data_IF_697907550974
#
_entry.id   IF_697907550974
#
_cell.length_a   1.000
_cell.length_b   1.000
_cell.length_c   1.000
_cell.angle_alpha   90.00
_cell.angle_beta   90.00
_cell.angle_gamma   90.00
#
_symmetry.space_group_name_H-M   'P 1'
#
loop_
_entity.id
_entity.type
_entity.pdbx_description
1 polymer ?
#
# COMPACT_ATOMS: atom_id res chain seq x y z
N UNK A 1 -14.23 -14.37 17.89
CA UNK A 1 -13.19 -13.17 17.42
C UNK A 1 -13.35 -13.70 15.77
N UNK A 2 -13.07 -12.71 15.18
CA UNK A 2 -13.06 -12.53 13.33
C UNK A 2 -11.25 -12.23 13.01
N UNK A 3 -11.03 -12.88 11.91
CA UNK A 3 -9.45 -12.56 11.26
C UNK A 3 -9.91 -12.09 10.37
N UNK A 4 -9.67 -10.69 9.98
CA UNK A 4 -9.26 -10.37 8.50
C UNK A 4 -8.18 -10.56 7.90
N UNK A 5 -7.55 -10.89 6.95
CA UNK A 5 -5.88 -11.14 6.20
C UNK A 5 -5.88 -10.31 5.19
N UNK A 6 -5.15 -8.94 5.37
CA UNK A 6 -5.05 -7.84 4.07
C UNK A 6 -3.71 -7.98 3.77
N UNK A 7 -3.16 -8.79 3.10
CA UNK A 7 -2.13 -9.18 3.00
C UNK A 7 -1.33 -8.51 1.68
N UNK A 8 -2.29 -7.94 0.89
CA UNK A 8 -1.95 -7.66 -0.42
C UNK A 8 -2.45 -7.79 -1.48
N UNK A 9 -1.54 -7.91 -2.37
CA UNK A 9 -2.12 -8.40 -3.90
C UNK A 9 -1.78 -9.13 -4.55
N UNK A 10 -1.16 -10.55 -3.16
CA UNK A 10 -1.80 -12.11 -3.19
C UNK A 10 -2.52 -11.92 -2.21
N UNK A 11 -3.56 -12.75 -2.70
CA UNK A 11 -5.12 -12.99 -2.25
C UNK A 11 -4.69 -13.41 -0.46
N UNK A 12 -4.96 -13.39 0.36
CA UNK A 12 -4.11 -14.03 1.96
C UNK A 12 -4.14 -15.11 1.55
N UNK A 13 -5.30 -16.03 1.13
CA UNK A 13 -5.74 -17.47 0.97
C UNK A 13 -4.40 -18.27 -0.08
N UNK A 14 -3.05 -17.66 0.21
CA UNK A 14 -2.02 -18.21 -0.41
C UNK A 14 -1.08 -17.77 0.48
N UNK A 15 -0.87 -17.80 1.74
CA UNK A 15 0.50 -17.75 2.70
C UNK A 15 0.66 -19.44 3.20
N UNK A 16 1.94 -19.59 2.99
CA UNK A 16 2.40 -21.15 3.26
C UNK A 16 1.54 -21.78 4.34
N UNK A 17 0.92 -22.70 4.61
CA UNK A 17 0.02 -23.33 5.58
C UNK A 17 1.13 -23.93 6.13
N UNK A 18 1.84 -23.79 7.76
CA UNK A 18 2.34 -24.02 8.54
C UNK A 18 1.79 -25.01 9.59
N UNK A 19 0.48 -24.90 9.84
CA UNK A 19 -0.04 -25.44 10.75
C UNK A 19 -1.54 -24.98 10.79
N UNK A 20 -2.71 -25.92 11.33
CA UNK A 20 -4.30 -25.33 11.28
C UNK A 20 -4.67 -25.18 12.15
N UNK A 21 -4.60 -23.68 12.75
CA UNK A 21 -5.52 -23.32 14.15
C UNK A 21 -6.52 -22.80 13.55
N UNK A 22 -7.39 -22.52 14.49
CA UNK A 22 -8.90 -22.01 14.65
C UNK A 22 -9.03 -20.38 13.98
N UNK A 23 -7.90 -19.94 13.91
CA UNK A 23 -7.78 -18.66 13.28
C UNK A 23 -7.45 -18.21 11.70
N UNK A 24 -7.07 -19.42 11.82
CA UNK A 24 -6.48 -20.00 9.92
C UNK A 24 -7.66 -20.30 9.11
N UNK A 25 -8.91 -20.76 9.72
CA UNK A 25 -10.50 -21.13 9.32
C UNK A 25 -11.18 -19.87 9.30
N UNK A 26 -10.91 -18.55 9.80
CA UNK A 26 -11.65 -17.77 9.84
C UNK A 26 -11.19 -16.20 8.82
N UNK A 27 -9.81 -16.46 8.13
CA UNK A 27 -9.74 -15.98 7.16
C UNK A 27 -10.74 -15.52 6.04
N UNK A 28 -10.95 -14.45 5.77
CA UNK A 28 -11.73 -13.67 4.58
C UNK A 28 -11.51 -12.82 3.53
N UNK A 29 -11.81 -13.13 2.80
CA UNK A 29 -11.57 -12.27 1.32
C UNK A 29 -11.69 -10.66 1.51
N UNK A 30 -10.91 -9.77 1.71
CA UNK A 30 -10.85 -8.49 1.76
C UNK A 30 -12.02 -7.64 0.90
N UNK A 31 -12.49 -8.13 -0.24
CA UNK A 31 -13.02 -7.58 -1.45
C UNK A 31 -14.49 -8.38 -1.26
N UNK A 32 -14.72 -9.30 -0.48
CA UNK A 32 -16.48 -10.13 -0.90
C UNK A 32 -16.98 -9.96 0.51
N UNK A 33 -17.60 -8.83 0.04
CA UNK A 33 -18.70 -8.23 0.67
C UNK A 33 -19.88 -8.98 1.36
N UNK A 34 -20.15 -9.88 0.78
CA UNK A 34 -20.79 -10.89 1.35
C UNK A 34 -20.79 -12.02 2.30
N UNK A 35 -19.67 -12.24 2.19
CA UNK A 35 -19.11 -12.61 3.25
C UNK A 35 -18.64 -11.97 4.38
N UNK A 36 -18.25 -10.69 4.60
CA UNK A 36 -18.14 -9.64 5.60
C UNK A 36 -19.41 -9.52 6.38
N UNK A 37 -20.48 -9.48 5.57
CA UNK A 37 -22.31 -8.96 5.93
C UNK A 37 -22.73 -10.20 6.45
N UNK A 38 -21.95 -11.53 7.05
CA UNK A 38 -22.15 -12.75 7.69
C UNK A 38 -21.58 -12.79 9.41
N UNK A 39 -20.78 -11.47 9.20
CA UNK A 39 -20.17 -11.18 10.52
C UNK A 39 -20.90 -10.64 11.18
N UNK A 40 -21.34 -10.78 12.90
CA UNK A 40 -21.37 -10.09 14.02
C UNK A 40 -20.79 -8.51 13.86
N UNK A 41 -22.19 -7.92 13.35
CA UNK A 41 -21.67 -6.18 13.36
C UNK A 41 -21.19 -5.85 14.28
N UNK A 42 -21.16 -6.48 15.46
CA UNK A 42 -20.14 -6.08 16.66
C UNK A 42 -18.57 -7.03 16.85
N UNK A 43 -18.63 -7.86 16.00
CA UNK A 43 -17.25 -8.88 16.25
C UNK A 43 -15.90 -8.25 16.65
N UNK A 44 -14.84 -8.36 17.38
CA UNK A 44 -13.73 -8.16 16.96
C UNK A 44 -12.84 -8.52 15.21
N UNK A 45 -12.41 -7.57 15.00
CA UNK A 45 -11.57 -7.51 14.16
C UNK A 45 -10.46 -7.63 13.87
N UNK A 46 -9.30 -8.18 13.66
CA UNK A 46 -7.83 -7.82 13.37
C UNK A 46 -7.66 -8.17 11.70
N UNK A 47 -6.61 -7.07 11.29
CA UNK A 47 -6.75 -6.87 10.31
C UNK A 47 -4.75 -6.71 10.21
N UNK A 48 -4.40 -8.03 9.41
CA UNK A 48 -2.70 -8.16 9.33
C UNK A 48 -2.33 -7.16 7.98
N UNK A 49 -1.43 -6.44 8.22
CA UNK A 49 -1.15 -5.57 7.00
C UNK A 49 -1.81 -4.30 6.79
N UNK A 50 -1.33 -2.93 6.35
CA UNK A 50 -1.37 -1.95 6.73
C UNK A 50 -1.46 -1.25 5.54
N UNK A 51 -1.74 -2.55 4.36
CA UNK A 51 -1.45 -1.26 2.73
C UNK A 51 -2.93 -1.25 1.94
N UNK A 52 -2.77 -1.10 1.26
CA UNK A 52 -4.15 -0.71 0.16
C UNK A 52 -5.38 -1.93 0.57
N UNK A 53 -4.97 -2.98 0.55
CA UNK A 53 -5.24 -3.89 0.81
C UNK A 53 -6.63 -3.75 2.21
N UNK A 54 -5.61 -3.38 3.11
CA UNK A 54 -5.77 -3.19 4.49
C UNK A 54 -7.30 -1.69 4.57
N UNK A 55 -7.09 -1.18 3.32
CA UNK A 55 -8.16 0.14 3.19
C UNK A 55 -8.84 -0.12 2.35
N UNK A 56 -8.72 -0.93 1.67
CA UNK A 56 -10.30 -2.10 0.63
C UNK A 56 -11.17 -2.92 1.58
N UNK A 57 -10.37 -3.34 2.41
CA UNK A 57 -10.96 -4.14 3.60
C UNK A 57 -11.84 -3.84 4.91
N UNK A 58 -11.27 -2.32 5.24
CA UNK A 58 -12.00 -1.37 5.91
C UNK A 58 -13.03 -0.59 4.96
N UNK A 59 -13.16 -0.61 3.87
CA UNK A 59 -14.69 -0.21 2.63
C UNK A 59 -15.25 -1.26 2.61
N UNK A 60 -15.21 -2.75 2.97
CA UNK A 60 -15.83 -3.68 2.51
C UNK A 60 -16.29 -3.87 3.63
N UNK A 61 -15.48 -3.56 5.27
CA UNK A 61 -16.55 -3.73 6.23
C UNK A 61 -17.46 -2.80 6.48
N UNK A 62 -16.99 -1.39 6.65
CA UNK A 62 -17.98 -0.54 6.34
C UNK A 62 -19.25 -0.30 5.32
N UNK A 63 -19.22 -1.11 4.24
CA UNK A 63 -20.55 -1.36 3.52
C UNK A 63 -21.21 -2.72 4.04
N UNK A 64 -20.47 -3.50 4.72
CA UNK A 64 -20.78 -4.77 5.55
C UNK A 64 -21.99 -4.06 6.84
N UNK A 65 -21.94 -3.26 7.16
CA UNK A 65 -22.58 -2.29 8.18
C UNK A 65 -21.67 -3.04 9.63
N UNK A 66 -20.43 -2.96 9.83
CA UNK A 66 -19.33 -3.40 10.91
C UNK A 66 -19.53 -2.75 11.39
N UNK A 67 -19.73 -2.52 13.12
CA UNK A 67 -19.15 -1.44 13.50
C UNK A 67 -18.27 -1.90 15.08
N UNK A 68 -18.01 -3.18 15.25
CA UNK A 68 -17.17 -3.47 16.43
C UNK A 68 -16.05 -2.96 15.95
N UNK A 69 -15.26 -3.45 17.10
CA UNK A 69 -13.55 -3.07 17.36
C UNK A 69 -12.36 -3.45 16.05
N UNK A 70 -11.54 -2.68 15.61
CA UNK A 70 -10.76 -2.93 14.49
C UNK A 70 -9.57 -2.70 15.01
N UNK A 71 -8.71 -4.11 14.64
CA UNK A 71 -7.39 -3.97 14.98
C UNK A 71 -6.15 -4.17 13.65
N UNK A 72 -5.60 -3.45 13.88
CA UNK A 72 -4.78 -3.24 12.42
C UNK A 72 -3.28 -3.83 13.12
N UNK A 73 -2.34 -4.82 12.52
CA UNK A 73 -0.97 -5.22 12.70
C UNK A 73 -0.44 -5.29 11.50
N UNK A 74 0.85 -4.27 11.69
CA UNK A 74 1.81 -3.50 10.50
C UNK A 74 2.98 -4.56 11.36
N UNK A 75 3.71 -4.58 9.88
CA UNK A 75 5.17 -4.78 10.45
C UNK A 75 5.85 -3.72 10.35
N UNK A 76 5.80 -2.78 9.73
CA UNK A 76 6.16 -1.37 9.13
C UNK A 76 5.79 -0.50 9.55
N UNK A 77 4.78 -0.30 10.26
CA UNK A 77 3.86 0.50 10.82
C UNK A 77 3.78 2.05 9.47
N UNK A 78 3.51 1.76 8.14
CA UNK A 78 3.14 3.10 7.29
C UNK A 78 1.94 2.20 6.59
N UNK A 79 0.84 3.55 6.63
CA UNK A 79 -0.17 3.73 6.25
C UNK A 79 0.00 4.26 4.33
N UNK A 80 -1.14 3.83 3.72
CA UNK A 80 -0.72 4.35 2.38
C UNK A 80 -1.04 5.92 2.42
N UNK A 81 -0.45 6.61 1.92
CA UNK A 81 -0.91 8.44 1.68
C UNK A 81 -2.25 8.32 1.44
N UNK A 82 -2.53 9.49 0.59
CA UNK A 82 -3.95 10.08 -0.25
C UNK A 82 -3.38 10.27 -1.22
N UNK A 83 -4.00 9.66 -2.24
CA UNK A 83 -3.40 10.36 -3.53
C UNK A 83 -3.81 11.74 -4.11
N UNK A 84 -3.16 12.38 -4.32
CA UNK A 84 -3.80 13.93 -4.64
C UNK A 84 -2.84 13.98 -6.29
N UNK A 85 -3.37 15.04 -6.86
CA UNK A 85 -2.97 15.56 -8.70
C UNK A 85 -2.48 16.68 -8.62
N UNK A 86 -1.27 16.27 -8.44
CA UNK A 86 -0.45 17.29 -9.05
C UNK A 86 -0.04 17.63 -9.90
N UNK A 87 0.51 19.17 -10.24
CA UNK A 87 0.86 19.02 -11.80
C UNK A 87 2.09 17.95 -12.45
N UNK A 88 2.34 18.32 -13.90
CA UNK A 88 3.17 17.43 -14.73
C UNK A 88 4.74 17.72 -14.00
N UNK A 89 5.49 16.76 -13.48
CA UNK A 89 7.07 17.28 -13.81
C UNK A 89 7.75 16.66 -14.06
N UNK A 90 8.79 17.52 -14.48
CA UNK A 90 10.29 16.66 -15.49
C UNK A 90 10.20 15.35 -15.73
N UNK A 91 10.64 14.86 -16.60
CA UNK A 91 11.19 12.96 -16.73
C UNK A 91 12.71 13.16 -16.63
N UNK A 92 13.03 13.56 -15.09
CA UNK A 92 14.14 13.02 -15.00
C UNK A 92 14.97 12.01 -15.01
N UNK A 93 14.31 10.85 -15.27
CA UNK A 93 14.75 9.67 -15.51
C UNK A 93 15.38 9.61 -17.23
N UNK A 94 14.64 10.33 -18.28
CA UNK A 94 14.80 10.02 -19.31
C UNK A 94 16.04 10.87 -19.71
N UNK A 95 15.96 12.25 -18.61
CA UNK A 95 16.84 12.89 -18.47
C UNK A 95 18.42 12.66 -18.42
N UNK A 96 18.39 11.38 -17.21
CA UNK A 96 19.45 10.91 -16.71
C UNK A 96 19.55 9.34 -17.22
N UNK A 97 19.62 8.96 -18.35
CA UNK A 97 19.90 7.41 -18.64
C UNK A 97 21.10 6.49 -17.65
N UNK A 98 22.18 7.18 -16.90
CA UNK A 98 23.04 6.78 -16.18
C UNK A 98 22.29 6.08 -14.73
N UNK A 99 21.10 6.23 -14.26
CA UNK A 99 20.27 5.71 -13.16
C UNK A 99 19.74 4.61 -13.35
N UNK A 100 20.86 3.47 -13.29
CA UNK A 100 20.40 1.79 -13.07
C UNK A 100 20.36 0.92 -12.08
N UNK A 101 20.27 1.43 -11.35
CA UNK A 101 20.14 1.03 -9.91
C UNK A 101 19.59 1.54 -8.63
N UNK A 102 18.97 0.70 -8.01
CA UNK A 102 17.84 1.09 -6.59
C UNK A 102 18.17 2.11 -6.49
N UNK A 103 19.41 2.10 -5.50
CA UNK A 103 20.23 3.09 -4.30
C UNK A 103 20.54 4.83 -5.35
N UNK A 104 20.57 4.62 -6.70
CA UNK A 104 20.68 5.62 -6.99
C UNK A 104 19.20 6.08 -7.68
N UNK A 105 18.51 5.40 -8.11
CA UNK A 105 16.97 5.85 -7.90
C UNK A 105 16.14 6.50 -6.57
N UNK A 106 16.04 5.74 -6.05
CA UNK A 106 15.96 6.34 -4.48
C UNK A 106 16.72 7.82 -4.10
N UNK A 107 17.65 7.87 -4.51
CA UNK A 107 18.26 8.90 -4.18
C UNK A 107 18.01 10.16 -5.01
N UNK A 108 17.97 9.78 -5.97
CA UNK A 108 17.10 11.03 -7.32
C UNK A 108 15.53 11.03 -7.15
N UNK A 109 14.61 10.21 -6.68
CA UNK A 109 13.60 10.17 -6.52
C UNK A 109 13.69 11.44 -4.56
N UNK A 110 14.43 11.31 -4.06
CA UNK A 110 14.21 12.02 -2.86
C UNK A 110 14.64 13.54 -3.51
N UNK A 111 16.06 13.41 -4.06
CA UNK A 111 16.41 14.89 -4.30
C UNK A 111 14.90 15.70 -5.33
N UNK A 112 14.20 14.82 -6.18
CA UNK A 112 13.24 15.66 -6.73
C UNK A 112 12.14 15.78 -6.22
N UNK A 113 11.86 15.11 -5.17
CA UNK A 113 10.53 15.40 -4.34
C UNK A 113 11.08 16.73 -3.16
N UNK A 114 12.42 16.81 -2.73
CA UNK A 114 12.83 17.93 -2.14
C UNK A 114 12.43 19.20 -3.06
N UNK A 115 13.12 19.22 -4.05
CA UNK A 115 12.76 20.31 -5.34
C UNK A 115 11.31 20.82 -5.77
N UNK A 116 10.42 19.83 -5.52
CA UNK A 116 9.32 19.82 -5.72
C UNK A 116 8.51 20.51 -4.67
N UNK A 117 9.02 20.13 -3.42
CA UNK A 117 8.56 20.75 -1.62
C UNK A 117 9.13 22.29 -1.95
N UNK A 118 10.41 22.34 -1.95
CA UNK A 118 11.20 23.69 -2.15
C UNK A 118 10.46 24.74 -2.97
N UNK A 119 9.47 24.13 -4.88
CA UNK A 119 9.09 25.05 -5.31
C UNK A 119 7.62 24.95 -5.00
N UNK A 120 7.08 24.69 -3.95
CA UNK A 120 5.62 24.70 -3.68
C UNK A 120 4.48 23.71 -4.08
N UNK A 121 5.63 22.55 -4.81
CA UNK A 121 4.32 21.67 -5.71
C UNK A 121 4.53 20.27 -4.59
N UNK A 122 3.26 19.54 -4.85
CA UNK A 122 3.17 18.53 -3.96
C UNK A 122 4.26 17.50 -4.59
N UNK A 123 4.83 17.02 -3.08
CA UNK A 123 5.73 15.87 -3.57
C UNK A 123 5.67 14.92 -4.35
N UNK A 124 4.65 14.51 -4.51
CA UNK A 124 4.20 13.44 -5.29
C UNK A 124 4.16 13.94 -6.69
N UNK A 125 4.29 14.96 -7.30
CA UNK A 125 4.60 14.87 -8.71
C UNK A 125 5.70 14.39 -9.03
N UNK A 126 6.81 14.09 -8.29
CA UNK A 126 8.10 13.41 -8.79
C UNK A 126 7.91 11.81 -8.77
N UNK A 127 7.20 11.50 -8.15
CA UNK A 127 6.46 9.96 -8.33
C UNK A 127 5.49 9.40 -9.39
N UNK A 128 4.65 10.42 -10.27
CA UNK A 128 4.35 9.92 -10.98
C UNK A 128 5.31 9.74 -12.75
N UNK A 129 6.40 10.46 -12.63
CA UNK A 129 7.56 10.35 -13.58
C UNK A 129 8.11 8.72 -13.26
N UNK A 130 8.34 7.97 -12.40
CA UNK A 130 8.78 7.00 -11.79
C UNK A 130 8.11 5.74 -11.98
N UNK A 131 6.11 5.77 -12.08
CA UNK A 131 5.33 5.05 -12.59
C UNK A 131 5.20 4.59 -13.58
N UNK A 132 6.07 5.82 -14.48
CA UNK A 132 5.56 5.72 -15.94
C UNK A 132 6.62 5.00 -16.97
N UNK A 133 7.98 5.33 -16.09
CA UNK A 133 9.35 4.13 -16.25
C UNK A 133 9.36 3.07 -15.34
N UNK A 134 8.77 2.52 -14.80
CA UNK A 134 8.86 1.46 -13.79
C UNK A 134 9.10 -0.15 -14.92
N UNK A 135 8.45 -0.34 -15.70
CA UNK A 135 8.60 -1.27 -17.03
C UNK A 135 10.18 -1.35 -17.31
N UNK A 136 10.46 -0.36 -17.96
CA UNK A 136 12.03 0.53 -18.19
C UNK A 136 13.16 -0.25 -17.22
N UNK A 137 13.14 0.48 -15.96
CA UNK A 137 13.83 0.36 -15.09
C UNK A 137 13.71 -1.06 -14.47
N UNK A 138 12.52 -2.08 -14.58
CA UNK A 138 12.81 -3.50 -14.18
C UNK A 138 13.45 -4.31 -14.58
N UNK A 139 12.99 -3.83 -16.19
CA UNK A 139 13.75 -4.82 -17.74
C UNK A 139 15.12 -4.37 -17.30
N UNK A 140 15.62 -3.94 -16.77
CA UNK A 140 16.97 -3.43 -16.93
C UNK A 140 17.77 -4.07 -15.57
N UNK A 141 17.51 -3.83 -14.80
CA UNK A 141 17.71 -4.53 -13.46
C UNK A 141 17.92 -5.71 -13.40
N UNK A 142 19.36 -6.23 -12.52
CA UNK A 142 19.84 -7.42 -12.39
C UNK A 142 18.98 -7.92 -11.59
N UNK A 143 18.95 -9.10 -10.71
CA UNK A 143 18.44 -9.93 -9.76
C UNK A 143 18.98 -9.24 -8.63
N UNK A 144 19.94 -9.21 -8.55
CA UNK A 144 20.24 -8.45 -7.07
C UNK A 144 19.44 -7.46 -6.84
N UNK A 145 19.31 -6.15 -7.65
CA UNK A 145 19.01 -5.03 -8.18
C UNK A 145 17.19 -4.99 -7.65
N UNK A 146 16.19 -6.45 -8.38
CA UNK A 146 15.21 -6.46 -7.70
C UNK A 146 15.47 -6.89 -6.70
N UNK A 147 16.35 -7.75 -6.20
CA UNK A 147 15.97 -8.50 -4.56
C UNK A 147 15.97 -7.02 -3.38
N UNK A 148 17.05 -6.14 -3.77
CA UNK A 148 17.29 -5.49 -3.22
C UNK A 148 16.45 -3.62 -2.83
N UNK A 149 15.27 -3.62 -4.21
CA UNK A 149 14.31 -3.21 -4.02
C UNK A 149 12.99 -3.63 -3.45
N UNK A 150 12.88 -4.90 -3.59
CA UNK A 150 11.86 -5.54 -2.81
C UNK A 150 12.13 -5.67 -1.26
N UNK A 151 13.33 -5.93 -0.84
CA UNK A 151 13.93 -5.74 0.84
C UNK A 151 14.06 -4.65 1.08
N UNK A 152 14.43 -3.14 0.21
CA UNK A 152 14.76 -2.26 0.87
C UNK A 152 13.52 -0.79 0.51
N UNK A 153 12.93 -1.08 -0.32
CA UNK A 153 12.13 0.14 -1.18
C UNK A 153 10.85 -0.38 -1.34
N UNK A 154 10.53 -1.39 -1.19
CA UNK A 154 9.08 -2.13 -1.54
C UNK A 154 7.80 -1.20 -0.27
N UNK A 155 8.83 -1.38 0.91
CA UNK A 155 7.37 -0.87 2.23
C UNK A 155 7.39 1.04 1.69
N UNK A 156 7.91 1.53 1.42
CA UNK A 156 7.89 3.01 0.86
C UNK A 156 7.35 3.22 -0.29
N UNK A 157 7.65 1.90 -1.34
CA UNK A 157 6.84 2.26 -2.85
C UNK A 157 5.27 1.90 -2.41
N UNK A 158 4.91 0.42 -1.64
CA UNK A 158 3.52 0.67 -1.62
C UNK A 158 2.69 1.88 -0.53
N UNK A 159 3.54 2.37 0.08
CA UNK A 159 2.95 4.06 0.87
C UNK A 159 3.25 5.17 0.17
N UNK A 160 4.04 4.88 -0.80
CA UNK A 160 3.92 6.48 -1.76
C UNK A 160 3.34 6.61 -2.81
N UNK A 161 3.81 5.27 -3.30
CA UNK A 161 3.48 5.13 -4.75
C UNK A 161 1.94 4.39 -5.09
N UNK A 162 1.75 3.60 -4.32
CA UNK A 162 0.11 2.99 -3.88
C UNK A 162 -0.85 3.77 -3.00
N UNK A 163 -0.97 4.53 -3.69
CA UNK A 163 -1.62 5.95 -2.78
C UNK A 163 -3.57 5.40 -2.53
N UNK A 164 -4.17 5.59 -1.78
CA UNK A 164 -5.44 5.40 -1.38
C UNK A 164 -5.97 6.61 -2.52
N UNK A 165 -7.43 6.44 -3.00
CA UNK A 165 -8.54 7.38 -3.36
C UNK A 165 -8.55 7.93 -2.31
N UNK A 166 -9.09 9.47 -2.36
CA UNK A 166 -9.66 10.33 -1.22
C UNK A 166 -10.55 9.47 -0.93
N UNK A 167 -11.90 9.18 -1.36
CA UNK A 167 -12.68 8.84 -0.28
C UNK A 167 -12.96 7.30 0.38
N UNK A 168 -11.90 6.77 0.11
CA UNK A 168 -11.02 5.64 1.28
C UNK A 168 -10.30 6.11 2.04
N UNK A 169 -9.45 7.14 1.59
CA UNK A 169 -8.51 7.77 2.97
C UNK A 169 -9.10 8.04 3.69
N UNK A 170 -10.26 9.25 3.19
CA UNK A 170 -11.24 9.41 4.33
C UNK A 170 -11.85 8.87 5.19
N UNK A 171 -12.39 7.72 5.14
CA UNK A 171 -12.79 6.43 5.90
C UNK A 171 -12.00 6.41 6.83
N UNK A 172 -10.45 5.74 6.63
CA UNK A 172 -9.42 5.44 7.54
C UNK A 172 -8.81 6.61 8.56
N UNK A 173 -9.16 7.51 7.70
CA UNK A 173 -8.71 9.15 8.97
C UNK A 173 -10.16 9.18 9.98
N UNK A 174 -11.27 8.50 9.65
CA UNK A 174 -12.34 9.12 10.15
C UNK A 174 -12.15 7.45 11.27
N UNK A 175 -11.70 6.14 10.94
CA UNK A 175 -11.69 5.08 11.51
C UNK A 175 -10.59 5.33 12.47
N UNK A 176 -9.58 6.28 12.42
CA UNK A 176 -8.64 6.19 13.15
C UNK A 176 -8.36 7.39 14.50
N UNK A 177 -9.46 7.77 14.45
CA UNK A 177 -9.50 8.87 15.03
C UNK A 177 -10.66 8.68 16.62
N UNK A 178 -11.45 7.32 15.92
CA UNK A 178 -12.19 6.59 16.93
C UNK A 178 -10.93 5.54 18.28
#
# INVERSE_FOLDING_TARGET
SQAVLATGMYAASRTPQRESNALNAASLDPWDVSVMQQLDPQARVLIIGSGLTMVDALVSLEKAGHRGPIQVFSRHGLLPHVRRQPPEWSDFLAQDPSIRSTRQLVRKVREQCELAIESGIDWQAPLDTVRANVGRLWNQATDTQRRQFVRHVRPWWESHHHRSPPPSAALLARLVKQ
#
